data_IF_917751757361
#
_entry.id   IF_917751757361
#
_cell.length_a   1.000
_cell.length_b   1.000
_cell.length_c   1.000
_cell.angle_alpha   90.00
_cell.angle_beta   90.00
_cell.angle_gamma   90.00
#
_symmetry.space_group_name_H-M   'P 1'
#
loop_
_entity.id
_entity.type
_entity.pdbx_description
1 polymer ?
#
# COMPACT_ATOMS: atom_id res chain seq x y z
N UNK A 1 -29.75 -2.91 -8.21
CA UNK A 1 -29.00 -3.68 -7.16
C UNK A 1 -27.64 -3.46 -8.07
N UNK A 2 -26.29 -2.73 -7.76
CA UNK A 2 -25.57 -1.72 -8.30
C UNK A 2 -24.50 -2.80 -8.11
N UNK A 3 -23.55 -2.97 -9.60
CA UNK A 3 -22.30 -3.77 -9.80
C UNK A 3 -21.11 -2.91 -9.51
N UNK A 4 -20.17 -3.21 -8.38
CA UNK A 4 -19.26 -2.42 -8.47
C UNK A 4 -17.99 -3.30 -8.90
N UNK A 5 -17.22 -2.23 -9.45
CA UNK A 5 -15.57 -2.63 -10.16
C UNK A 5 -14.95 -2.03 -9.43
N UNK A 6 -14.24 -3.04 -9.09
CA UNK A 6 -13.04 -2.74 -8.42
C UNK A 6 -11.53 -2.42 -9.54
N UNK A 7 -10.85 -1.51 -9.83
CA UNK A 7 -9.89 -1.42 -11.07
C UNK A 7 -8.53 -1.34 -9.88
N UNK A 8 -7.80 -2.39 -9.67
CA UNK A 8 -6.57 -2.56 -9.54
C UNK A 8 -5.27 -1.86 -10.52
N UNK A 9 -4.16 -0.59 -9.52
CA UNK A 9 -3.21 -0.42 -10.38
C UNK A 9 -2.04 -1.32 -9.75
N UNK A 10 -0.73 -2.06 -10.32
CA UNK A 10 0.11 -2.02 -9.84
C UNK A 10 1.10 -1.36 -9.51
N UNK A 11 2.15 -1.38 -8.52
CA UNK A 11 2.64 -0.16 -8.29
C UNK A 11 4.18 -1.57 -8.09
N UNK A 12 5.04 -0.51 -8.07
CA UNK A 12 6.44 -0.83 -7.24
C UNK A 12 6.60 -0.30 -6.05
N UNK A 13 7.61 -1.04 -4.85
CA UNK A 13 7.67 -0.92 -3.66
C UNK A 13 7.69 0.55 -3.52
N UNK A 14 9.13 1.18 -4.18
CA UNK A 14 9.55 2.56 -4.60
C UNK A 14 8.70 3.48 -4.97
N UNK A 15 7.87 3.37 -6.08
CA UNK A 15 6.66 3.81 -7.04
C UNK A 15 6.06 4.40 -6.18
N UNK A 16 5.40 3.35 -5.32
CA UNK A 16 4.25 3.23 -4.15
C UNK A 16 5.00 4.40 -3.20
N UNK A 17 5.91 4.27 -2.37
CA UNK A 17 7.04 5.23 -1.60
C UNK A 17 6.72 6.72 -1.86
N UNK A 18 7.06 6.53 -3.18
CA UNK A 18 6.99 8.51 -3.72
C UNK A 18 5.68 9.18 -4.14
N UNK A 19 4.48 7.93 -4.31
CA UNK A 19 3.30 8.44 -4.31
C UNK A 19 2.93 8.80 -2.52
N UNK A 20 3.11 7.99 -1.42
CA UNK A 20 2.99 8.28 -0.76
C UNK A 20 3.41 9.86 0.00
N UNK A 21 5.09 9.89 -0.35
CA UNK A 21 5.67 11.15 0.36
C UNK A 21 5.23 12.25 -0.49
N UNK A 22 4.68 12.48 -1.36
CA UNK A 22 3.63 13.55 -1.96
C UNK A 22 2.80 13.52 -1.45
N UNK A 23 2.11 12.84 -0.80
CA UNK A 23 0.31 12.96 -0.01
C UNK A 23 0.35 14.04 1.32
N UNK A 24 1.70 14.33 1.36
CA UNK A 24 1.84 15.33 2.53
C UNK A 24 1.46 14.52 3.76
N UNK A 25 1.67 12.94 3.74
CA UNK A 25 1.63 12.18 5.41
C UNK A 25 3.03 12.55 5.94
N UNK A 26 2.63 12.12 7.60
CA UNK A 26 3.84 11.85 8.15
C UNK A 26 4.84 10.86 8.20
N UNK A 27 5.93 10.57 9.18
CA UNK A 27 6.61 9.52 8.86
C UNK A 27 6.12 7.97 8.35
N UNK A 28 6.43 7.98 7.00
CA UNK A 28 6.18 6.54 6.17
C UNK A 28 7.25 5.18 7.09
N UNK A 29 6.30 3.90 7.95
CA UNK A 29 7.21 3.40 7.94
C UNK A 29 6.21 2.13 6.84
N UNK A 30 7.01 1.09 6.28
CA UNK A 30 7.28 -0.22 5.88
C UNK A 30 7.06 -1.32 6.50
N UNK A 31 6.21 -2.16 6.28
CA UNK A 31 6.02 -3.18 6.83
C UNK A 31 6.01 -4.83 5.73
N UNK A 32 7.20 -5.03 5.53
CA UNK A 32 7.02 -6.46 5.04
C UNK A 32 6.17 -7.26 5.69
N UNK A 33 5.08 -7.77 4.24
CA UNK A 33 4.20 -8.93 5.38
C UNK A 33 4.78 -10.21 4.53
N UNK A 34 5.10 -10.83 5.73
CA UNK A 34 5.52 -12.29 5.50
C UNK A 34 4.02 -12.99 5.20
N UNK A 35 3.76 -13.37 4.25
CA UNK A 35 2.59 -13.83 3.74
C UNK A 35 2.37 -15.26 4.60
N UNK A 36 1.39 -15.52 5.90
CA UNK A 36 1.37 -16.59 6.71
C UNK A 36 -0.30 -17.35 5.51
N UNK A 37 0.57 -18.05 4.53
CA UNK A 37 -0.68 -19.00 3.73
C UNK A 37 -0.33 -19.45 2.53
N UNK A 38 -0.26 -20.51 2.19
CA UNK A 38 0.82 -20.73 1.22
C UNK A 38 0.16 -20.72 -0.27
N UNK A 39 -0.17 -19.24 -0.22
CA UNK A 39 -0.40 -19.05 -1.63
C UNK A 39 -0.90 -16.85 -1.50
N UNK A 40 0.47 -16.40 -1.94
CA UNK A 40 0.44 -15.41 -2.51
C UNK A 40 1.51 -13.88 -2.39
N UNK A 41 1.65 -12.89 -3.52
CA UNK A 41 2.73 -12.50 -3.27
C UNK A 41 3.44 -11.69 -2.13
N UNK A 42 4.33 -11.30 -2.23
CA UNK A 42 5.07 -10.38 -0.88
C UNK A 42 4.39 -9.29 -0.54
N UNK A 43 3.06 -8.83 -0.36
CA UNK A 43 2.52 -7.51 -0.34
C UNK A 43 3.64 -6.68 1.00
N UNK A 44 3.87 -5.79 0.30
CA UNK A 44 4.08 -4.21 1.31
C UNK A 44 3.06 -3.58 1.64
N UNK A 45 3.11 -3.78 3.08
CA UNK A 45 2.22 -2.75 3.82
C UNK A 45 2.93 -1.15 4.28
N UNK A 46 2.43 -0.12 3.66
CA UNK A 46 2.70 1.07 4.29
C UNK A 46 2.35 1.73 5.30
N UNK A 47 2.54 2.00 6.10
CA UNK A 47 1.71 2.87 7.62
C UNK A 47 2.15 4.07 7.52
N UNK A 48 1.30 5.21 7.22
CA UNK A 48 2.32 6.68 7.50
C UNK A 48 0.69 7.73 8.64
N UNK A 49 1.21 8.40 9.29
CA UNK A 49 0.50 9.30 10.35
C UNK A 49 -0.36 10.08 9.48
N UNK A 50 -1.39 10.42 9.65
CA UNK A 50 -2.24 11.85 9.06
C UNK A 50 -1.88 12.83 10.21
N UNK A 51 -1.63 14.37 9.67
CA UNK A 51 -1.37 14.95 10.37
C UNK A 51 -2.47 15.58 10.73
N UNK A 52 -3.02 16.06 11.89
CA UNK A 52 -4.16 16.75 12.38
C UNK A 52 -4.77 18.07 11.76
#
# INVERSE_FOLDING_TARGET
MGRYVATYQAYTVDGYRELLSSAGLGEISELESMGEGTADPRLTVFVASRPA
#
